data_IF_402782987096
#
_entry.id   IF_402782987096
#
_cell.length_a   1.000
_cell.length_b   1.000
_cell.length_c   1.000
_cell.angle_alpha   90.00
_cell.angle_beta   90.00
_cell.angle_gamma   90.00
#
_symmetry.space_group_name_H-M   'P 1'
#
loop_
_entity.id
_entity.type
_entity.pdbx_description
1 polymer ?
#
# COMPACT_ATOMS: atom_id res chain seq x y z
N UNK A 1 -10.58 18.11 18.14
CA UNK A 1 -10.21 19.01 19.34
C UNK A 1 -8.90 20.11 19.07
N UNK A 2 -9.15 20.78 19.31
CA UNK A 2 -7.81 21.84 18.72
C UNK A 2 -7.16 22.03 20.00
N UNK A 3 -5.72 21.99 19.96
CA UNK A 3 -4.66 22.05 21.00
C UNK A 3 -4.08 23.50 20.56
N UNK A 4 -3.77 24.52 21.85
CA UNK A 4 -3.19 25.35 22.13
C UNK A 4 -1.42 25.76 21.75
N UNK A 5 -1.29 26.37 20.91
CA UNK A 5 0.05 26.32 20.59
C UNK A 5 1.36 26.53 21.75
N UNK A 6 0.64 27.25 22.56
CA UNK A 6 1.74 27.67 23.81
C UNK A 6 1.82 26.38 24.76
N UNK A 7 1.48 25.26 24.79
CA UNK A 7 1.48 23.81 25.43
C UNK A 7 2.06 22.76 24.55
N UNK A 8 2.66 23.12 23.22
CA UNK A 8 3.30 22.23 22.28
C UNK A 8 4.57 21.74 22.78
N UNK A 9 5.42 22.44 23.96
CA UNK A 9 6.37 22.14 24.65
C UNK A 9 6.61 20.72 25.41
N UNK A 10 5.58 20.18 25.75
CA UNK A 10 5.81 19.20 26.33
C UNK A 10 5.00 17.70 26.29
N UNK A 11 4.40 17.54 25.16
CA UNK A 11 4.16 16.34 24.57
C UNK A 11 5.60 15.35 24.50
N UNK A 12 5.23 14.35 25.27
CA UNK A 12 6.93 13.28 25.11
C UNK A 12 6.69 12.47 23.78
N UNK A 13 8.05 12.51 22.99
CA UNK A 13 8.10 12.12 21.89
C UNK A 13 7.73 10.52 21.53
N UNK A 14 7.06 10.00 22.76
CA UNK A 14 6.39 8.63 22.53
C UNK A 14 5.24 8.61 21.84
N UNK A 15 4.27 9.61 21.53
CA UNK A 15 3.25 10.02 21.23
C UNK A 15 2.53 10.19 19.14
N UNK A 16 3.82 9.48 18.71
CA UNK A 16 3.29 9.22 17.31
C UNK A 16 3.48 7.64 17.40
N UNK A 17 3.25 7.35 17.62
CA UNK A 17 3.51 5.66 17.69
C UNK A 17 1.98 4.93 17.41
N UNK A 18 1.32 5.14 16.53
CA UNK A 18 0.28 3.96 16.29
C UNK A 18 0.31 2.12 16.06
N UNK A 19 0.22 1.87 17.03
CA UNK A 19 -0.19 0.85 17.38
C UNK A 19 -1.28 0.45 16.90
N UNK A 20 -1.18 -0.66 15.73
CA UNK A 20 -2.30 -1.29 14.83
C UNK A 20 -2.03 -2.34 15.37
N UNK A 21 -3.37 -3.13 15.36
CA UNK A 21 -3.79 -4.82 15.66
C UNK A 21 -3.24 -5.21 14.01
N UNK A 22 -2.93 -6.34 14.08
CA UNK A 22 -3.11 -7.16 12.67
C UNK A 22 -3.87 -8.26 13.10
N UNK A 23 -5.04 -8.45 12.04
CA UNK A 23 -5.44 -9.83 12.34
C UNK A 23 -4.71 -10.60 11.31
N UNK A 24 -5.36 -12.33 11.82
CA UNK A 24 -4.75 -13.42 11.98
C UNK A 24 -4.19 -13.92 10.38
N UNK A 25 -5.36 -13.11 9.44
CA UNK A 25 -5.51 -13.45 7.73
C UNK A 25 -4.61 -12.03 7.05
N UNK A 26 -4.03 -10.85 8.10
CA UNK A 26 -3.44 -9.91 7.99
C UNK A 26 -1.81 -10.71 7.42
N UNK A 27 -1.24 -11.54 8.04
CA UNK A 27 0.27 -12.32 7.97
C UNK A 27 -0.12 -13.47 7.28
N UNK A 28 1.15 -14.02 7.32
CA UNK A 28 1.68 -15.79 6.65
C UNK A 28 3.04 -15.46 7.53
N UNK A 29 2.77 -17.06 7.69
CA UNK A 29 4.61 -17.78 8.33
C UNK A 29 5.31 -17.63 7.17
N UNK A 30 6.49 -17.62 7.24
CA UNK A 30 7.83 -17.39 6.10
C UNK A 30 8.67 -17.70 7.07
N UNK A 31 9.13 -18.72 7.03
CA UNK A 31 10.34 -19.16 7.79
C UNK A 31 10.48 -19.38 8.63
N UNK A 32 9.03 -19.46 9.88
CA UNK A 32 8.97 -19.00 10.91
C UNK A 32 8.68 -18.15 11.69
N UNK A 33 8.57 -16.84 10.66
CA UNK A 33 8.32 -15.48 11.13
C UNK A 33 7.47 -15.17 10.85
N UNK A 34 6.55 -14.07 11.32
CA UNK A 34 5.39 -13.67 10.28
C UNK A 34 5.45 -12.95 9.23
N UNK A 35 5.00 -12.43 8.42
CA UNK A 35 5.31 -11.65 7.42
C UNK A 35 4.00 -10.71 7.05
N UNK A 36 3.16 -10.20 6.60
CA UNK A 36 2.63 -9.58 6.53
C UNK A 36 2.13 -10.13 4.84
N UNK A 37 0.81 -10.14 4.31
CA UNK A 37 0.51 -10.99 3.62
C UNK A 37 0.57 -9.87 2.08
N UNK A 38 0.44 -10.31 1.05
CA UNK A 38 0.86 -9.13 -0.07
C UNK A 38 -0.19 -8.95 -0.57
N UNK A 39 -1.56 -9.12 -0.01
CA UNK A 39 -3.18 -7.85 0.03
C UNK A 39 -3.07 -7.23 1.21
N UNK A 40 -1.96 -7.67 2.37
CA UNK A 40 -2.26 -6.56 3.19
C UNK A 40 -1.01 -5.45 3.06
N UNK A 41 0.42 -5.85 2.57
CA UNK A 41 0.92 -4.91 2.30
C UNK A 41 0.59 -4.09 1.02
N UNK A 42 -0.13 -4.41 -0.26
CA UNK A 42 -0.78 -3.56 -1.00
C UNK A 42 -1.37 -2.64 -0.26
N UNK A 43 -2.68 -3.14 0.37
CA UNK A 43 -3.66 -2.10 1.28
C UNK A 43 -2.88 -0.63 2.22
N UNK A 44 -1.46 -1.21 2.85
CA UNK A 44 -0.85 -0.73 3.31
C UNK A 44 0.02 0.30 2.62
N UNK A 45 0.86 -0.07 1.62
CA UNK A 45 0.81 0.75 0.31
C UNK A 45 0.14 2.52 -0.15
N UNK A 46 -1.16 1.91 -0.66
CA UNK A 46 -2.63 2.82 -0.56
C UNK A 46 -2.14 3.94 0.66
N UNK A 47 -2.49 3.35 1.63
CA UNK A 47 -3.08 4.13 3.18
C UNK A 47 -1.52 4.84 3.29
N UNK A 48 -0.31 4.35 3.25
CA UNK A 48 0.58 4.65 3.70
C UNK A 48 1.20 6.42 3.22
N UNK A 49 1.30 5.66 1.62
CA UNK A 49 2.17 6.67 0.86
C UNK A 49 1.84 8.31 0.58
N UNK A 50 2.72 8.99 0.92
CA UNK A 50 2.00 10.77 0.66
C UNK A 50 1.70 11.11 -0.70
N UNK A 51 2.41 10.57 -1.13
CA UNK A 51 2.26 10.68 -3.35
C UNK A 51 2.09 9.31 -3.73
N UNK A 52 0.91 8.94 -4.37
CA UNK A 52 1.35 7.47 -5.05
C UNK A 52 1.23 8.06 -6.38
N UNK A 53 2.20 7.36 -7.13
CA UNK A 53 2.60 7.54 -8.96
C UNK A 53 2.55 6.25 -9.16
N UNK A 54 2.52 6.02 -10.69
CA UNK A 54 2.03 5.20 -11.73
C UNK A 54 3.07 3.81 -11.41
N UNK A 55 4.62 3.95 -10.57
CA UNK A 55 5.44 2.94 -10.47
C UNK A 55 4.51 2.44 -9.05
N UNK A 56 4.08 3.11 -7.51
CA UNK A 56 3.83 2.63 -6.99
C UNK A 56 1.80 1.72 -7.01
N UNK A 57 1.34 2.29 -8.15
CA UNK A 57 0.34 1.65 -9.04
C UNK A 57 0.65 0.14 -9.59
N UNK A 58 1.53 0.14 -10.20
CA UNK A 58 2.61 -1.39 -11.07
C UNK A 58 2.54 -1.83 -9.47
N UNK A 59 3.60 -2.01 -8.59
CA UNK A 59 3.88 -2.29 -7.33
C UNK A 59 2.68 -2.51 -6.92
N UNK A 60 1.42 -2.41 -6.34
CA UNK A 60 0.59 -2.48 -5.97
C UNK A 60 0.21 -3.86 -6.57
N UNK A 61 -0.64 -3.70 -8.21
CA UNK A 61 -1.17 -4.97 -8.95
C UNK A 61 -0.08 -6.15 -9.07
N UNK A 62 1.18 -5.44 -8.62
CA UNK A 62 2.24 -6.97 -8.64
C UNK A 62 1.83 -7.75 -7.50
N UNK A 63 1.40 -6.88 -6.56
CA UNK A 63 1.45 -7.72 -4.76
C UNK A 63 0.02 -8.47 -5.41
N UNK A 64 -0.88 -7.75 -5.98
CA UNK A 64 -2.39 -8.65 -5.93
C UNK A 64 -2.40 -9.93 -6.46
N UNK A 65 -1.35 -9.58 -7.75
CA UNK A 65 -0.91 -10.84 -8.81
C UNK A 65 -0.80 -11.96 -7.92
N UNK A 66 0.50 -11.96 -6.74
CA UNK A 66 1.08 -12.30 -6.10
C UNK A 66 0.38 -13.14 -5.19
N UNK A 67 -1.27 -12.60 -4.36
CA UNK A 67 -1.97 -12.64 -3.61
C UNK A 67 -3.17 -13.86 -4.24
N UNK A 68 -2.83 -13.40 -5.34
CA UNK A 68 -4.13 -13.84 -6.58
C UNK A 68 -5.64 -13.13 -6.20
N UNK A 69 -5.23 -12.24 -5.77
CA UNK A 69 -6.54 -10.92 -5.49
C UNK A 69 -7.19 -9.80 -6.58
N UNK A 70 -8.03 -10.05 -6.03
CA UNK A 70 -9.08 -8.99 -6.87
C UNK A 70 -8.81 -7.44 -6.57
N UNK A 71 -8.75 -6.49 -7.60
CA UNK A 71 -8.75 -4.55 -6.62
C UNK A 71 -10.13 -4.80 -5.87
N UNK A 72 -11.48 -5.39 -6.15
CA UNK A 72 -11.94 -5.74 -5.62
C UNK A 72 -11.71 -6.17 -3.61
N UNK A 73 -10.94 -7.31 -4.04
CA UNK A 73 -10.98 -7.75 -2.49
C UNK A 73 -9.99 -6.60 -1.95
N UNK A 74 -8.80 -6.22 -2.79
CA UNK A 74 -8.51 -4.74 -2.00
C UNK A 74 -9.39 -3.40 -1.53
N UNK A 75 -10.61 -3.25 -2.21
CA UNK A 75 -11.01 -2.17 -1.37
C UNK A 75 -11.82 -3.16 0.13
N UNK A 76 -12.37 -4.22 -0.28
CA UNK A 76 -13.10 -4.83 1.26
C UNK A 76 -11.86 -4.52 2.06
N UNK A 77 -10.64 -4.78 1.91
CA UNK A 77 -9.50 -4.47 2.79
C UNK A 77 -8.94 -3.85 3.38
N UNK A 78 -9.28 -2.16 2.71
CA UNK A 78 -9.52 -0.87 3.28
C UNK A 78 -10.49 -0.73 3.85
N UNK A 79 -11.64 -1.02 3.99
CA UNK A 79 -12.94 -0.06 4.41
C UNK A 79 -13.05 -1.55 6.00
N UNK A 80 -12.38 -2.47 5.67
CA UNK A 80 -12.04 -3.58 7.17
C UNK A 80 -10.86 -2.22 8.05
N UNK A 81 -9.81 -1.71 7.31
CA UNK A 81 -8.71 -1.43 8.42
C UNK A 81 -8.68 -0.24 9.29
N UNK A 82 -10.18 0.65 9.48
CA UNK A 82 -10.47 1.35 10.13
C UNK A 82 -9.96 2.52 10.20
N UNK A 83 -8.64 2.42 9.55
CA UNK A 83 -7.35 3.74 9.41
C UNK A 83 -7.94 5.26 8.64
N UNK A 84 -7.25 6.09 9.01
CA UNK A 84 -7.73 7.00 8.29
C UNK A 84 -6.92 7.07 7.20
N UNK A 85 -7.40 7.83 6.04
CA UNK A 85 -7.26 7.92 4.65
C UNK A 85 -7.72 6.79 3.77
N UNK A 86 -8.89 5.78 4.45
CA UNK A 86 -9.35 4.80 3.38
C UNK A 86 -9.96 5.33 2.25
N UNK A 87 -10.77 6.46 2.47
CA UNK A 87 -11.62 7.23 1.16
C UNK A 87 -10.08 7.42 0.07
N UNK A 88 -9.10 8.12 0.39
CA UNK A 88 -8.12 8.84 -0.71
C UNK A 88 -7.77 7.09 -1.09
N UNK A 89 -7.32 6.78 -0.36
CA UNK A 89 -6.85 5.02 -0.75
C UNK A 89 -7.76 4.28 -1.65
N UNK A 90 -9.11 4.34 -1.57
CA UNK A 90 -9.92 3.76 -2.44
C UNK A 90 -9.90 4.62 -3.59
N UNK A 91 -9.79 6.08 -3.59
CA UNK A 91 -9.63 6.55 -4.75
C UNK A 91 -8.51 5.71 -5.78
N UNK A 92 -7.30 5.56 -5.36
CA UNK A 92 -6.30 5.03 -5.77
C UNK A 92 -6.54 3.74 -6.60
N UNK A 93 -7.62 2.91 -6.21
CA UNK A 93 -7.91 1.24 -6.85
C UNK A 93 -7.70 1.67 -8.42
N UNK A 94 -8.67 2.72 -9.04
CA UNK A 94 -8.89 3.25 -10.34
C UNK A 94 -7.23 3.14 -10.72
N UNK A 95 -6.30 3.39 -10.34
CA UNK A 95 -4.88 3.36 -10.81
C UNK A 95 -3.83 1.95 -10.92
N UNK A 96 -4.33 1.19 -9.55
CA UNK A 96 -4.20 0.13 -9.47
C UNK A 96 -5.03 -0.88 -10.60
N UNK A 97 -5.68 -0.62 -11.03
CA UNK A 97 -6.94 -1.81 -12.01
C UNK A 97 -6.36 -1.10 -13.52
N UNK A 98 -5.89 -0.08 -13.55
CA UNK A 98 -5.57 0.50 -15.04
C UNK A 98 -4.13 0.61 -15.35
N UNK A 99 -3.09 -0.30 -14.05
CA UNK A 99 -2.18 -0.11 -13.93
C UNK A 99 -1.26 -1.45 -15.05
N UNK A 100 -0.45 -0.96 -15.70
CA UNK A 100 0.41 -1.92 -17.01
C UNK A 100 1.86 -1.58 -17.18
N UNK A 101 2.48 -2.74 -16.99
CA UNK A 101 4.21 -2.62 -17.41
C UNK A 101 3.70 -1.75 -19.10
N UNK A 102 4.69 -1.08 -19.13
CA UNK A 102 5.01 -0.72 -20.64
C UNK A 102 5.30 -1.46 -21.43
N UNK A 103 5.14 -1.69 -22.68
CA UNK A 103 5.48 -2.37 -23.62
C UNK A 103 6.75 -2.56 -24.48
N UNK A 104 7.52 -3.78 -23.99
CA UNK A 104 9.24 -2.87 -24.58
C UNK A 104 9.45 -2.39 -25.67
N UNK A 105 9.99 -1.28 -26.16
CA UNK A 105 10.49 -0.67 -26.91
C UNK A 105 11.23 -1.98 -27.78
N UNK A 106 10.97 -2.33 -29.10
CA UNK A 106 11.62 -3.37 -29.70
C UNK A 106 12.83 -2.92 -29.73
N UNK A 107 13.60 -4.02 -29.31
CA UNK A 107 15.10 -3.70 -29.00
C UNK A 107 15.75 -3.44 -30.61
N UNK A 108 16.74 -2.16 -30.48
CA UNK A 108 17.28 -2.11 -32.09
C UNK A 108 18.22 -3.01 -32.54
N UNK A 109 18.01 -3.63 -33.41
CA UNK A 109 18.99 -5.05 -33.91
C UNK A 109 20.13 -4.14 -33.85
N UNK A 110 21.05 -4.82 -33.55
CA UNK A 110 22.44 -4.67 -33.80
C UNK A 110 22.73 -4.62 -35.39
N UNK A 111 23.55 -3.56 -35.81
CA UNK A 111 23.48 -4.02 -37.27
C UNK A 111 24.81 -4.35 -37.50
N UNK A 112 24.85 -5.69 -38.02
CA UNK A 112 26.39 -6.39 -38.23
C UNK A 112 27.40 -5.27 -39.03
N UNK A 113 28.63 -5.10 -38.11
CA UNK A 113 29.46 -4.16 -39.30
C UNK A 113 30.44 -5.20 -39.64
#
# INVERSE_FOLDING_TARGET
MCVDPARRSRLSPAFDAQQRALDEDDTVAFEGVRVTTPLRTAADLLLTLPVFRAADALETRHLLILAGASTEQLRLCLERSRRSGVSRATDRIAAVRHARLPIPAPWPALSPR
#
